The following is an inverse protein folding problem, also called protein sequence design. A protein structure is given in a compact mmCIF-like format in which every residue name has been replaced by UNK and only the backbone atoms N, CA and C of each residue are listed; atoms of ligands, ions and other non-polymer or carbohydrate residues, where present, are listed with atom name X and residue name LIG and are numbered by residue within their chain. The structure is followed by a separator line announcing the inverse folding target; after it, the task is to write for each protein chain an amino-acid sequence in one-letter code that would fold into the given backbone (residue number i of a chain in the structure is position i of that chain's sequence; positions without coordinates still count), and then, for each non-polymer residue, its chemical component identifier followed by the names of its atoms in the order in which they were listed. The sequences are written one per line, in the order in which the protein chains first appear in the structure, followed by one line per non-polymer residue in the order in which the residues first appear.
data_IF_448791287961
#
_entry.id   IF_448791287961
#
_cell.length_a   1.000
_cell.length_b   1.000
_cell.length_c   1.000
_cell.angle_alpha   90.00
_cell.angle_beta   90.00
_cell.angle_gamma   90.00
#
_symmetry.space_group_name_H-M   'P 1'
#
loop_
_entity.id
_entity.type
_entity.pdbx_description
1 polymer ?
#
# COMPACT_ATOMS: atom_id res chain seq x y z
N UNK A 1 16.11 19.36 6.88
CA UNK A 1 15.92 18.57 8.20
C UNK A 1 16.26 17.07 7.66
N UNK A 2 17.00 15.73 6.54
CA UNK A 2 16.68 14.91 6.32
C UNK A 2 16.48 14.07 7.05
N UNK A 3 15.06 13.46 7.86
CA UNK A 3 14.85 12.48 8.34
C UNK A 3 15.42 10.85 7.73
N UNK A 4 16.53 10.37 8.45
CA UNK A 4 17.62 9.31 7.58
C UNK A 4 16.52 7.95 8.04
N UNK A 5 15.44 7.52 7.62
CA UNK A 5 14.70 6.18 7.57
C UNK A 5 15.67 5.21 7.84
N UNK A 6 15.83 4.90 9.83
CA UNK A 6 16.63 3.73 9.71
C UNK A 6 15.91 2.30 9.13
N UNK A 7 15.93 1.93 8.16
CA UNK A 7 15.21 0.70 7.91
C UNK A 7 16.12 -0.28 8.68
N UNK A 8 15.17 -0.66 9.81
CA UNK A 8 15.57 -1.72 10.61
C UNK A 8 15.09 -3.21 9.07
N UNK A 9 16.19 -3.33 9.25
CA UNK A 9 16.07 -5.00 8.64
C UNK A 9 16.33 -5.99 9.65
N UNK A 10 15.38 -6.23 9.48
CA UNK A 10 14.26 -7.24 10.32
C UNK A 10 14.85 -8.47 9.39
N UNK A 11 15.73 -9.08 9.88
CA UNK A 11 16.42 -10.07 9.05
C UNK A 11 15.75 -10.63 9.60
N UNK A 12 14.80 -11.41 9.47
CA UNK A 12 14.07 -11.98 9.35
C UNK A 12 14.94 -13.19 9.24
N UNK A 13 15.74 -13.81 10.15
CA UNK A 13 16.37 -14.60 10.33
C UNK A 13 15.90 -15.60 9.97
N UNK A 14 15.92 -16.35 8.41
CA UNK A 14 15.95 -16.69 7.97
C UNK A 14 16.46 -18.24 9.03
N UNK A 15 15.51 -18.53 9.77
CA UNK A 15 15.43 -19.76 10.48
C UNK A 15 16.14 -21.00 10.15
N UNK A 16 17.33 -21.21 9.54
CA UNK A 16 17.61 -21.84 9.19
C UNK A 16 16.84 -23.23 10.13
N UNK A 17 15.39 -23.70 9.77
CA UNK A 17 15.08 -25.01 10.46
C UNK A 17 15.87 -25.83 9.86
N UNK A 18 17.01 -26.48 10.66
CA UNK A 18 17.08 -27.39 10.60
C UNK A 18 16.71 -28.45 10.14
N UNK A 19 17.06 -28.50 9.23
CA UNK A 19 15.94 -29.60 8.73
C UNK A 19 16.06 -30.76 9.49
N UNK A 20 15.53 -31.10 10.06
CA UNK A 20 15.58 -31.85 10.92
C UNK A 20 15.09 -32.66 10.29
N UNK A 21 15.51 -33.58 9.91
CA UNK A 21 15.51 -34.79 9.09
C UNK A 21 14.59 -34.70 8.11
N UNK A 22 14.68 -34.30 8.14
CA UNK A 22 14.00 -35.15 6.23
C UNK A 22 14.09 -36.61 6.47
N UNK A 23 12.71 -36.77 6.74
CA UNK A 23 13.55 -38.33 6.80
C UNK A 23 12.99 -38.88 5.55
N UNK A 24 14.45 -38.67 4.61
CA UNK A 24 14.55 -39.70 3.66
C UNK A 24 13.36 -40.97 4.00
N UNK A 25 12.33 -41.04 3.40
CA UNK A 25 11.67 -41.85 2.76
C UNK A 25 12.40 -42.52 1.73
N UNK A 26 13.23 -43.10 2.09
CA UNK A 26 13.91 -44.42 1.48
C UNK A 26 13.04 -45.20 1.07
N UNK A 27 12.28 -44.96 0.06
CA UNK A 27 11.46 -46.30 -0.57
C UNK A 27 12.61 -47.29 -0.83
N UNK A 28 12.72 -48.27 0.25
CA UNK A 28 13.65 -49.66 0.07
C UNK A 28 13.31 -50.44 -1.41
N UNK A 29 14.35 -50.33 -2.69
CA UNK A 29 13.81 -50.62 -3.61
C UNK A 29 13.21 -52.59 -3.31
N UNK A 30 13.70 -53.02 -2.01
CA UNK A 30 14.28 -54.49 -2.26
C UNK A 30 13.17 -55.41 -1.20
N UNK A 31 12.53 -54.48 -0.91
CA UNK A 31 10.77 -55.07 -0.41
C UNK A 31 10.42 -56.37 -1.48
N UNK A 32 10.32 -57.59 -0.71
CA UNK A 32 9.68 -58.77 -1.55
C UNK A 32 8.36 -58.72 -1.63
N UNK A 33 8.20 -58.88 -2.66
CA UNK A 33 6.81 -58.48 -3.65
C UNK A 33 6.34 -60.24 -3.23
N UNK A 34 5.31 -60.04 -2.56
CA UNK A 34 4.43 -61.45 -2.31
C UNK A 34 3.57 -62.23 -3.07
N UNK A 35 3.66 -62.59 -4.20
CA UNK A 35 3.71 -63.11 -5.04
C UNK A 35 2.02 -63.35 -5.21
N UNK A 36 1.56 -62.98 -5.97
CA UNK A 36 -0.01 -63.08 -6.34
C UNK A 36 -0.39 -64.54 -6.46
N UNK A 37 -1.44 -64.82 -6.49
CA UNK A 37 -2.20 -66.07 -6.88
C UNK A 37 -2.61 -65.70 -8.45
N UNK A 38 -2.49 -66.82 -9.78
CA UNK A 38 -2.28 -66.92 -10.63
C UNK A 38 -3.91 -66.19 -11.59
N UNK A 39 -3.72 -65.39 -12.51
CA UNK A 39 -4.85 -65.83 -13.80
C UNK A 39 -6.15 -65.94 -13.93
N UNK A 40 -6.83 -64.76 -13.68
CA UNK A 40 -8.00 -64.85 -14.29
C UNK A 40 -8.10 -63.88 -16.06
N UNK A 41 -8.34 -63.89 -16.81
CA UNK A 41 -8.02 -63.77 -18.15
C UNK A 41 -8.81 -62.27 -18.06
N UNK A 42 -8.80 -61.27 -18.20
CA UNK A 42 -9.91 -59.71 -18.37
C UNK A 42 -9.42 -59.78 -20.00
N UNK A 43 -10.79 -59.26 -20.74
CA UNK A 43 -10.53 -58.67 -21.71
C UNK A 43 -9.34 -57.73 -22.18
N UNK A 44 -8.73 -57.42 -22.91
CA UNK A 44 -7.79 -56.54 -23.42
C UNK A 44 -8.09 -55.51 -23.57
N UNK A 45 -8.09 -54.17 -23.04
CA UNK A 45 -8.01 -53.39 -23.07
C UNK A 45 -7.09 -52.33 -23.62
N UNK A 46 -6.48 -51.76 -24.73
CA UNK A 46 -5.35 -51.43 -24.51
C UNK A 46 -5.65 -50.23 -24.06
N UNK A 47 -5.37 -50.12 -23.59
CA UNK A 47 -5.31 -48.77 -23.03
C UNK A 47 -3.82 -48.46 -23.18
N UNK A 48 -3.81 -47.25 -24.09
CA UNK A 48 -2.99 -46.74 -25.16
C UNK A 48 -2.19 -45.22 -23.95
N UNK A 49 -1.98 -45.80 -22.77
CA UNK A 49 -1.27 -45.15 -21.98
C UNK A 49 0.29 -45.51 -21.63
N UNK A 50 1.22 -45.49 -22.44
CA UNK A 50 1.73 -45.80 -22.56
C UNK A 50 2.80 -45.04 -21.44
N UNK A 51 2.37 -45.25 -21.05
CA UNK A 51 3.29 -44.56 -20.25
C UNK A 51 4.54 -44.29 -19.92
N UNK A 52 5.11 -43.64 -19.99
CA UNK A 52 7.18 -43.04 -20.31
C UNK A 52 7.75 -43.25 -19.02
N UNK A 53 7.71 -44.64 -18.52
CA UNK A 53 8.60 -45.27 -17.87
C UNK A 53 9.95 -44.60 -17.88
N UNK A 54 10.66 -43.61 -19.12
CA UNK A 54 11.73 -43.23 -18.92
C UNK A 54 11.56 -42.43 -18.76
N UNK A 55 10.29 -41.30 -19.29
CA UNK A 55 10.36 -40.02 -18.88
C UNK A 55 9.87 -39.83 -17.14
N UNK A 56 9.27 -40.75 -16.74
CA UNK A 56 9.57 -40.59 -15.10
C UNK A 56 10.84 -40.79 -14.64
N UNK A 57 11.56 -41.66 -15.00
CA UNK A 57 12.90 -41.36 -14.76
C UNK A 57 13.79 -40.03 -14.66
N UNK A 58 13.68 -39.58 -15.44
CA UNK A 58 14.18 -38.45 -15.89
C UNK A 58 13.75 -37.03 -15.49
N UNK A 59 12.59 -37.22 -15.21
CA UNK A 59 12.14 -36.19 -14.68
C UNK A 59 12.49 -36.07 -12.64
N UNK A 60 11.97 -37.18 -12.21
CA UNK A 60 12.79 -37.61 -11.01
C UNK A 60 14.51 -37.10 -11.33
N UNK A 61 15.23 -38.00 -11.99
CA UNK A 61 16.73 -37.54 -11.82
C UNK A 61 17.17 -35.82 -12.01
N UNK A 62 16.27 -35.08 -12.79
CA UNK A 62 16.34 -33.59 -12.59
C UNK A 62 15.81 -33.11 -11.28
N UNK A 63 14.86 -33.61 -11.37
CA UNK A 63 14.30 -32.88 -9.81
C UNK A 63 15.52 -33.20 -9.09
N UNK A 64 15.90 -33.98 -8.14
CA UNK A 64 16.77 -34.78 -7.44
C UNK A 64 18.63 -33.60 -7.63
N UNK A 65 18.86 -33.27 -8.76
CA UNK A 65 19.69 -32.39 -9.35
C UNK A 65 19.31 -31.18 -9.02
N UNK A 66 18.19 -30.87 -9.30
CA UNK A 66 17.70 -29.53 -9.14
C UNK A 66 17.93 -29.30 -7.07
N UNK A 67 17.24 -30.16 -6.62
CA UNK A 67 17.46 -30.02 -4.94
C UNK A 67 18.99 -30.46 -4.42
N UNK A 68 19.64 -30.80 -5.39
CA UNK A 68 21.41 -30.34 -5.02
C UNK A 68 22.14 -29.49 -4.79
N UNK A 69 21.53 -29.10 -6.31
CA UNK A 69 22.05 -27.17 -6.23
C UNK A 69 21.50 -26.48 -5.55
N UNK A 70 20.17 -27.14 -5.37
CA UNK A 70 19.57 -25.83 -4.22
C UNK A 70 19.86 -25.89 -2.86
N UNK A 71 20.13 -26.91 -2.72
CA UNK A 71 21.12 -27.18 -1.12
C UNK A 71 22.25 -26.29 -1.45
N UNK A 72 22.50 -26.11 -2.12
CA UNK A 72 24.23 -25.72 -2.43
C UNK A 72 24.09 -23.89 -2.77
N UNK A 73 22.71 -23.65 -2.67
CA UNK A 73 22.38 -22.13 -2.78
C UNK A 73 22.98 -21.89 -4.24
N UNK A 74 22.99 -22.36 -4.86
CA UNK A 74 23.36 -22.35 -6.59
C UNK A 74 22.00 -22.70 -7.47
N UNK A 75 21.30 -21.47 -6.97
CA UNK A 75 19.53 -21.46 -7.43
C UNK A 75 19.65 -20.84 -9.31
N UNK A 76 20.93 -21.10 -9.88
CA UNK A 76 20.77 -20.31 -10.77
C UNK A 76 20.91 -21.98 -11.79
N UNK A 77 21.59 -23.34 -11.39
CA UNK A 77 21.89 -24.26 -11.68
C UNK A 77 20.49 -25.35 -11.11
N UNK A 78 19.63 -24.68 -10.02
CA UNK A 78 18.55 -25.80 -9.36
C UNK A 78 17.42 -25.45 -10.47
N UNK A 79 17.49 -23.54 -11.31
CA UNK A 79 16.66 -23.41 -11.66
C UNK A 79 16.83 -24.25 -13.31
N UNK A 80 17.99 -24.18 -13.35
CA UNK A 80 17.95 -25.10 -15.13
C UNK A 80 17.55 -26.75 -14.85
N UNK A 81 17.30 -27.50 -13.81
CA UNK A 81 17.60 -28.64 -13.65
C UNK A 81 16.23 -28.88 -13.48
N UNK A 82 15.14 -27.66 -12.90
CA UNK A 82 13.70 -27.82 -13.12
C UNK A 82 13.18 -27.70 -13.97
N UNK A 83 13.63 -26.48 -14.70
CA UNK A 83 13.10 -26.38 -16.38
C UNK A 83 13.47 -28.00 -17.10
N UNK A 84 14.29 -28.55 -17.05
CA UNK A 84 14.57 -29.82 -17.63
C UNK A 84 13.70 -30.49 -17.33
N UNK A 85 13.42 -30.38 -16.03
CA UNK A 85 12.58 -31.72 -15.27
C UNK A 85 10.96 -31.43 -16.14
N UNK A 86 10.00 -30.05 -15.85
CA UNK A 86 9.18 -29.35 -17.01
C UNK A 86 9.38 -30.29 -18.24
N UNK A 87 10.44 -29.77 -19.07
CA UNK A 87 10.48 -29.89 -20.66
C UNK A 87 10.39 -32.21 -20.52
N UNK A 88 10.34 -32.55 -19.31
CA UNK A 88 10.18 -33.84 -19.77
C UNK A 88 8.84 -33.73 -19.25
N UNK A 89 8.17 -33.30 -18.22
CA UNK A 89 7.00 -33.37 -17.35
C UNK A 89 6.59 -32.03 -17.27
N UNK A 90 5.74 -31.31 -17.82
CA UNK A 90 5.05 -30.37 -17.26
C UNK A 90 4.34 -29.67 -16.32
N UNK A 91 3.03 -31.11 -16.55
CA UNK A 91 2.42 -30.59 -14.92
C UNK A 91 3.28 -31.60 -13.82
N UNK A 92 4.75 -31.79 -13.99
CA UNK A 92 5.27 -32.04 -12.74
C UNK A 92 5.15 -31.03 -11.36
N UNK A 93 4.10 -31.61 -10.52
CA UNK A 93 3.89 -30.88 -9.22
C UNK A 93 5.28 -30.52 -8.34
N UNK A 94 5.96 -31.38 -8.64
CA UNK A 94 7.02 -30.92 -7.70
C UNK A 94 8.41 -30.27 -8.33
N UNK A 95 8.59 -30.42 -9.23
CA UNK A 95 9.00 -29.41 -10.17
C UNK A 95 8.84 -28.16 -10.26
N UNK A 96 7.72 -27.85 -10.51
CA UNK A 96 6.77 -26.59 -10.52
C UNK A 96 6.92 -25.65 -9.25
N UNK A 97 6.71 -26.77 -7.99
CA UNK A 97 6.50 -26.09 -7.07
C UNK A 97 8.46 -25.93 -6.50
N UNK A 98 8.98 -26.55 -6.87
CA UNK A 98 11.41 -26.19 -6.18
C UNK A 98 11.30 -25.09 -6.94
N UNK A 99 10.77 -25.00 -8.44
CA UNK A 99 11.26 -24.40 -9.35
C UNK A 99 11.24 -22.80 -8.47
N UNK A 100 9.56 -22.58 -8.22
CA UNK A 100 9.05 -21.66 -7.63
C UNK A 100 9.96 -21.03 -5.96
N UNK A 101 9.99 -22.08 -5.62
CA UNK A 101 10.59 -21.61 -4.57
C UNK A 101 12.26 -21.42 -4.88
N UNK A 102 12.58 -21.67 -5.65
CA UNK A 102 13.97 -21.34 -6.34
C UNK A 102 14.06 -20.01 -7.05
N UNK A 103 13.00 -19.46 -7.70
CA UNK A 103 12.95 -17.99 -7.88
C UNK A 103 12.61 -17.07 -6.75
N UNK A 104 11.94 -17.60 -5.80
CA UNK A 104 11.61 -16.84 -4.81
C UNK A 104 13.31 -16.00 -3.90
N UNK A 105 14.27 -17.41 -4.15
CA UNK A 105 15.63 -17.28 -3.96
C UNK A 105 16.38 -16.04 -4.74
N UNK A 106 16.57 -16.49 -5.85
CA UNK A 106 16.80 -15.42 -6.82
C UNK A 106 16.16 -14.09 -6.91
N UNK A 107 15.34 -13.71 -6.53
CA UNK A 107 14.67 -12.40 -6.04
C UNK A 107 15.16 -11.38 -5.63
N UNK A 108 15.20 -10.58 -5.75
CA UNK A 108 16.55 -8.92 -5.53
C UNK A 108 14.87 -7.74 -5.33
N UNK A 109 15.48 -6.90 -4.34
CA UNK A 109 14.82 -5.63 -4.00
C UNK A 109 14.92 -4.60 -5.19
N UNK A 110 15.88 -4.93 -6.12
CA UNK A 110 16.08 -4.24 -7.46
C UNK A 110 14.79 -4.49 -8.47
N UNK A 111 14.74 -6.01 -8.40
CA UNK A 111 13.40 -6.62 -9.15
C UNK A 111 12.19 -6.33 -8.84
N UNK A 112 12.02 -5.73 -7.49
CA UNK A 112 10.42 -5.87 -6.87
C UNK A 112 9.08 -5.03 -7.56
N UNK A 113 8.43 -5.73 -8.07
CA UNK A 113 7.20 -5.12 -8.65
C UNK A 113 7.22 -5.09 -10.27
N UNK A 114 8.58 -5.14 -10.46
CA UNK A 114 8.90 -5.02 -12.21
C UNK A 114 8.16 -6.19 -12.79
N UNK A 115 7.80 -5.99 -14.05
CA UNK A 115 7.32 -7.61 -14.74
C UNK A 115 7.93 -8.58 -14.95
N UNK A 116 9.74 -8.71 -14.73
CA UNK A 116 10.43 -9.53 -14.41
C UNK A 116 10.66 -10.04 -13.28
N UNK A 117 9.84 -9.88 -12.16
CA UNK A 117 9.71 -10.14 -10.90
C UNK A 117 9.71 -11.54 -10.48
N UNK A 118 10.78 -12.36 -10.12
CA UNK A 118 10.39 -13.76 -10.27
C UNK A 118 9.78 -14.16 -8.98
N UNK A 119 9.40 -13.63 -7.68
CA UNK A 119 8.18 -13.51 -6.79
C UNK A 119 6.69 -13.93 -7.82
N UNK A 120 6.45 -13.15 -8.56
CA UNK A 120 5.78 -12.98 -9.41
C UNK A 120 4.84 -14.63 -10.16
N UNK A 121 6.35 -15.06 -10.55
CA UNK A 121 6.14 -16.36 -10.93
C UNK A 121 6.21 -17.08 -10.49
N UNK A 122 7.10 -16.97 -9.36
CA UNK A 122 6.69 -18.24 -8.28
C UNK A 122 5.03 -18.01 -7.52
N UNK A 123 4.68 -17.05 -7.45
CA UNK A 123 3.38 -16.50 -7.20
C UNK A 123 2.65 -17.50 -7.92
N UNK A 124 2.46 -17.46 -9.03
CA UNK A 124 1.31 -18.08 -10.30
C UNK A 124 2.09 -19.27 -10.12
N UNK A 125 3.01 -20.12 -10.21
CA UNK A 125 3.43 -21.89 -10.30
C UNK A 125 3.04 -21.92 -9.02
N UNK A 126 3.28 -21.39 -7.82
CA UNK A 126 2.35 -21.75 -6.63
C UNK A 126 0.87 -21.83 -6.57
N UNK A 127 0.45 -20.91 -7.25
CA UNK A 127 -1.48 -20.86 -7.10
C UNK A 127 -1.82 -21.95 -8.58
N UNK A 128 -0.62 -21.89 -9.28
CA UNK A 128 -1.64 -22.82 -10.67
C UNK A 128 -1.28 -24.30 -10.75
N UNK A 129 -0.31 -25.03 -9.35
CA UNK A 129 -0.02 -25.93 -8.79
C UNK A 129 -1.23 -26.73 -7.76
N UNK A 130 -1.57 -25.63 -6.55
CA UNK A 130 -2.56 -25.98 -5.85
C UNK A 130 -3.63 -27.32 -5.63
N UNK A 131 -4.08 -27.18 -6.90
CA UNK A 131 -5.50 -27.74 -7.17
C UNK A 131 -5.24 -29.23 -8.00
N UNK A 132 -4.02 -29.39 -8.01
CA UNK A 132 -3.51 -30.68 -8.81
C UNK A 132 -2.53 -30.97 -7.79
N UNK A 133 -2.13 -30.42 -6.84
CA UNK A 133 -1.59 -30.74 -5.59
C UNK A 133 -1.95 -31.21 -4.32
N UNK A 134 -3.35 -30.63 -4.13
CA UNK A 134 -4.57 -31.20 -3.23
C UNK A 134 -4.91 -32.75 -3.92
N UNK A 135 -5.13 -32.76 -5.06
CA UNK A 135 -5.39 -34.59 -5.47
C UNK A 135 -4.32 -35.10 -5.30
N UNK A 136 -3.14 -34.84 -5.55
CA UNK A 136 -1.78 -36.16 -6.26
C UNK A 136 -0.95 -35.91 -5.28
N UNK A 137 -0.65 -34.64 -4.90
CA UNK A 137 0.48 -34.71 -3.48
C UNK A 137 0.14 -33.48 -2.23
N UNK A 138 -0.86 -34.01 -1.63
CA UNK A 138 -1.62 -32.50 -0.66
C UNK A 138 -0.11 -31.90 0.26
N UNK A 139 0.78 -32.86 0.58
CA UNK A 139 2.04 -32.42 1.31
C UNK A 139 2.45 -31.30 0.72
N UNK A 140 2.42 -31.45 -0.74
CA UNK A 140 3.14 -30.16 -1.27
C UNK A 140 1.85 -28.63 -1.70
N UNK A 141 0.44 -28.94 -1.26
CA UNK A 141 -0.42 -27.93 -1.68
C UNK A 141 -0.12 -27.19 -0.32
N UNK A 142 -0.50 -27.93 0.64
CA UNK A 142 -0.02 -27.44 2.00
C UNK A 142 1.22 -26.53 1.97
N UNK A 143 2.21 -26.97 1.96
CA UNK A 143 3.37 -26.10 1.88
C UNK A 143 3.11 -25.05 0.75
N UNK A 144 2.38 -24.94 -0.61
CA UNK A 144 2.46 -24.15 -1.53
C UNK A 144 1.84 -22.96 -0.62
N UNK A 145 0.26 -23.45 -0.26
CA UNK A 145 -0.34 -22.51 0.65
C UNK A 145 0.47 -21.45 2.08
N UNK A 146 1.40 -22.60 2.58
CA UNK A 146 2.33 -21.96 3.35
C UNK A 146 3.14 -20.21 3.18
N UNK A 147 4.20 -21.30 1.67
CA UNK A 147 4.96 -20.40 1.20
C UNK A 147 4.21 -18.92 0.43
N UNK A 148 3.12 -18.74 -0.18
CA UNK A 148 1.86 -17.97 -0.82
C UNK A 148 1.42 -17.05 0.35
N UNK A 149 1.21 -17.65 1.80
CA UNK A 149 1.18 -16.89 3.16
C UNK A 149 2.54 -15.99 3.22
N UNK A 150 3.66 -16.50 3.77
CA UNK A 150 4.83 -15.80 3.38
C UNK A 150 5.11 -14.55 2.37
N UNK A 151 4.61 -15.41 1.36
CA UNK A 151 4.76 -13.91 0.21
C UNK A 151 4.24 -12.98 0.66
N UNK A 152 2.39 -13.09 0.73
CA UNK A 152 1.67 -12.28 1.22
C UNK A 152 1.79 -11.57 2.29
N UNK A 153 2.55 -12.01 3.72
CA UNK A 153 3.26 -11.43 4.84
C UNK A 153 4.39 -10.23 4.20
N UNK A 154 4.89 -10.83 3.85
CA UNK A 154 5.67 -9.74 3.11
C UNK A 154 6.00 -8.53 2.47
N UNK A 155 5.00 -8.59 1.39
CA UNK A 155 4.31 -7.72 0.88
C UNK A 155 3.38 -6.31 1.66
N UNK A 156 3.05 -7.28 3.31
CA UNK A 156 2.01 -6.85 4.15
C UNK A 156 1.05 -6.64 3.62
N UNK A 157 0.80 -7.83 3.03
CA UNK A 157 -1.02 -8.29 2.45
C UNK A 157 -1.34 -8.99 3.57
N UNK A 158 -1.36 -8.64 4.66
CA UNK A 158 -1.49 -9.45 5.92
C UNK A 158 -2.54 -10.24 5.78
N UNK A 159 -4.43 -9.71 4.90
CA UNK A 159 -5.61 -10.75 4.49
C UNK A 159 -5.00 -11.54 3.65
N UNK A 160 -4.57 -12.06 3.23
CA UNK A 160 -4.36 -12.87 1.79
C UNK A 160 -3.23 -13.95 2.50
N UNK A 161 -2.36 -13.33 3.39
CA UNK A 161 -1.24 -14.36 4.27
C UNK A 161 -1.99 -14.78 5.03
N UNK A 162 -3.07 -14.28 5.61
CA UNK A 162 -3.98 -15.19 6.99
C UNK A 162 -5.00 -16.17 6.23
N UNK A 163 -5.58 -15.89 5.10
CA UNK A 163 -6.02 -16.91 3.92
C UNK A 163 -5.38 -18.20 3.96
N UNK A 164 -4.19 -17.56 3.62
CA UNK A 164 -3.27 -18.54 2.85
C UNK A 164 -3.14 -19.65 3.97
N UNK A 165 -2.39 -18.59 4.97
CA UNK A 165 -1.96 -19.97 6.70
C UNK A 165 -3.22 -20.58 6.88
N UNK A 166 -4.70 -20.09 6.85
CA UNK A 166 -5.72 -20.92 7.04
C UNK A 166 -6.11 -22.07 6.49
N UNK A 167 -5.65 -21.82 5.24
CA UNK A 167 -5.78 -23.40 3.88
C UNK A 167 -4.72 -24.12 4.14
N UNK A 168 -2.83 -23.96 4.54
CA UNK A 168 -1.84 -24.43 4.89
C UNK A 168 -2.67 -25.52 6.50
N UNK A 169 -3.06 -24.75 7.47
CA UNK A 169 -3.61 -25.47 8.68
C UNK A 169 -4.73 -26.08 8.49
N UNK A 170 -5.62 -26.00 7.19
CA UNK A 170 -6.78 -27.05 7.20
C UNK A 170 -6.34 -28.38 6.87
N UNK A 171 -4.92 -28.12 5.76
CA UNK A 171 -4.40 -29.55 5.01
C UNK A 171 -3.33 -30.15 6.37
N UNK A 172 -2.96 -29.74 7.16
CA UNK A 172 -2.21 -30.13 8.61
C UNK A 172 -2.54 -29.41 9.49
N UNK A 173 -3.04 -29.57 10.17
CA UNK A 173 -3.83 -28.67 11.44
C UNK A 173 -2.20 -28.74 12.62
N UNK A 174 -1.66 -29.56 12.38
CA UNK A 174 -1.03 -29.78 13.75
C UNK A 174 0.80 -28.89 13.09
N UNK A 175 0.91 -28.03 12.12
CA UNK A 175 1.87 -27.71 11.64
C UNK A 175 1.76 -25.75 12.72
N UNK A 176 3.12 -26.68 13.21
CA UNK A 176 3.34 -25.27 14.08
C UNK A 176 3.86 -23.43 13.66
N UNK A 177 4.62 -24.02 12.85
CA UNK A 177 4.93 -22.73 11.79
C UNK A 177 3.89 -21.86 11.27
N UNK A 178 3.04 -22.61 10.40
CA UNK A 178 1.71 -22.17 9.91
C UNK A 178 0.94 -21.59 11.27
N UNK A 179 0.92 -22.03 12.40
CA UNK A 179 0.05 -21.58 13.16
C UNK A 179 1.04 -20.29 13.81
N UNK A 180 2.27 -20.24 14.32
CA UNK A 180 2.75 -19.10 14.63
C UNK A 180 2.97 -17.62 13.56
N UNK A 181 3.14 -18.18 12.17
CA UNK A 181 2.59 -17.22 11.02
C UNK A 181 1.55 -16.45 11.06
N UNK A 182 0.36 -17.64 11.39
CA UNK A 182 -0.92 -17.38 10.96
C UNK A 182 -0.94 -15.79 12.45
N UNK A 183 -0.93 -16.51 13.16
CA UNK A 183 -0.57 -15.14 15.09
C UNK A 183 -0.06 -14.16 14.32
N UNK A 184 0.90 -14.04 13.68
CA UNK A 184 2.27 -12.82 13.66
C UNK A 184 1.12 -12.23 12.43
N UNK A 185 0.48 -12.93 11.59
CA UNK A 185 0.07 -11.85 10.41
C UNK A 185 -1.38 -11.47 10.81
N UNK A 186 -2.11 -11.86 11.87
CA UNK A 186 -2.98 -11.05 12.66
C UNK A 186 -2.84 -10.27 13.53
N UNK A 187 -1.88 -10.47 13.73
CA UNK A 187 -1.01 -8.71 14.75
C UNK A 187 -0.65 -7.73 13.52
N UNK A 188 -0.30 -8.44 12.72
CA UNK A 188 0.04 -7.27 11.92
C UNK A 188 -1.27 -6.21 11.06
N UNK A 189 -1.94 -7.27 10.80
CA UNK A 189 -3.35 -6.91 10.42
C UNK A 189 -3.87 -5.70 11.19
N UNK A 190 -3.67 -6.23 12.62
CA UNK A 190 -4.47 -4.87 14.20
C UNK A 190 -4.00 -4.03 13.74
N UNK A 191 -2.52 -4.11 14.02
CA UNK A 191 -0.81 -3.05 13.81
C UNK A 191 -1.68 -1.94 12.53
N UNK A 192 -1.99 -2.67 11.65
CA UNK A 192 -2.50 -1.39 10.38
C UNK A 192 -3.42 -0.99 10.40
N UNK A 193 -4.01 -2.29 10.71
CA UNK A 193 -5.94 -1.11 11.64
C UNK A 193 -5.61 0.03 12.10
N UNK A 194 -5.13 -0.41 13.30
CA UNK A 194 -5.16 0.84 14.79
C UNK A 194 -4.34 1.86 13.82
N UNK A 195 -3.08 1.95 13.56
CA UNK A 195 -2.00 3.24 12.36
C UNK A 195 -3.56 3.53 11.42
N UNK A 196 -4.23 2.90 10.48
CA UNK A 196 -4.81 3.96 9.37
C UNK A 196 -5.95 4.26 10.23
N UNK A 197 -6.90 4.00 11.43
CA UNK A 197 -7.76 4.76 12.43
C UNK A 197 -6.92 6.01 12.89
N UNK A 198 -5.55 5.58 13.38
CA UNK A 198 -5.08 6.98 14.06
C UNK A 198 -5.01 8.05 12.88
N UNK A 199 -4.31 7.64 11.81
CA UNK A 199 -4.27 8.48 10.40
C UNK A 199 -5.51 9.51 10.47
N UNK A 200 -7.03 8.80 10.15
CA UNK A 200 -7.67 9.39 10.14
C UNK A 200 -8.39 10.30 11.27
N UNK A 201 -8.27 10.00 12.13
CA UNK A 201 -8.59 10.69 13.42
C UNK A 201 -7.61 11.99 13.22
N UNK A 202 -6.54 12.02 12.86
CA UNK A 202 -5.29 13.07 13.09
C UNK A 202 -6.11 13.95 11.86
N UNK A 203 -6.29 13.54 11.15
CA UNK A 203 -6.76 13.97 9.86
C UNK A 203 -7.82 15.11 10.07
N UNK A 204 -8.62 14.08 10.84
CA UNK A 204 -10.06 14.89 11.10
C UNK A 204 -9.62 16.08 12.42
N UNK A 205 -8.88 15.94 12.58
CA UNK A 205 -8.82 16.84 13.67
C UNK A 205 -8.16 18.21 13.09
N UNK A 206 -7.08 18.05 12.36
CA UNK A 206 -6.78 19.16 11.39
C UNK A 206 -7.52 19.71 10.42
N UNK A 207 -8.56 18.90 9.73
CA UNK A 207 -9.87 19.59 8.86
C UNK A 207 -10.30 20.64 9.59
N UNK A 208 -10.72 20.10 11.14
CA UNK A 208 -11.37 21.04 11.92
C UNK A 208 -10.72 22.12 12.77
N UNK A 209 -9.28 22.11 12.75
CA UNK A 209 -8.67 23.09 12.73
C UNK A 209 -8.85 24.22 12.10
N UNK A 210 -8.35 23.70 10.96
CA UNK A 210 -8.17 24.54 9.91
C UNK A 210 -9.79 25.44 9.66
N UNK A 211 -11.14 24.44 9.58
CA UNK A 211 -12.78 25.12 10.12
C UNK A 211 -12.69 26.51 10.49
N UNK A 212 -11.76 26.02 11.88
CA UNK A 212 -12.32 26.88 13.40
C UNK A 212 -11.81 28.48 12.62
N UNK A 213 -10.01 28.10 12.14
CA UNK A 213 -9.57 29.19 12.10
C UNK A 213 -9.83 29.86 10.79
N UNK A 214 -10.51 29.24 9.70
CA UNK A 214 -11.16 30.14 8.47
C UNK A 214 -12.40 30.79 9.00
N UNK A 215 -13.11 29.95 10.59
CA UNK A 215 -14.02 30.83 10.67
C UNK A 215 -14.05 32.22 11.76
N UNK A 216 -12.50 32.24 12.25
CA UNK A 216 -12.18 32.81 13.05
C UNK A 216 -11.41 34.09 12.17
N UNK A 217 -10.99 33.55 10.94
CA UNK A 217 -10.28 34.99 10.26
C UNK A 217 -11.66 35.70 9.68
N UNK A 218 -12.39 34.97 9.04
CA UNK A 218 -14.09 35.61 9.00
C UNK A 218 -14.48 36.51 9.80
N UNK A 219 -14.60 36.45 11.02
CA UNK A 219 -14.71 37.24 12.15
C UNK A 219 -14.00 38.69 12.16
N UNK A 220 -12.62 38.26 12.44
CA UNK A 220 -12.04 39.29 12.39
C UNK A 220 -12.00 40.35 11.91
N UNK A 221 -12.49 39.83 9.67
CA UNK A 221 -12.68 40.60 9.20
C UNK A 221 -13.94 41.54 8.64
N UNK A 222 -14.83 40.78 9.49
CA UNK A 222 -16.28 41.68 9.53
C UNK A 222 -15.76 42.32 10.87
N UNK A 223 -15.67 42.33 11.91
CA UNK A 223 -15.18 43.16 12.88
C UNK A 223 -14.32 44.43 12.57
N UNK A 224 -13.40 43.89 11.84
CA UNK A 224 -12.67 45.33 10.85
C UNK A 224 -13.24 46.04 10.00
N UNK A 225 -14.07 45.33 9.55
CA UNK A 225 -15.10 46.40 8.34
C UNK A 225 -16.03 47.35 9.19
N UNK A 226 -16.45 46.53 10.38
CA UNK A 226 -17.46 47.69 10.52
C UNK A 226 -17.15 48.67 11.67
N UNK A 227 -15.76 48.05 12.39
CA UNK A 227 -14.85 49.09 12.90
C UNK A 227 -14.33 50.36 11.97
N UNK A 228 -14.17 50.17 10.88
CA UNK A 228 -14.09 51.31 9.63
C UNK A 228 -15.33 51.87 9.31
N UNK A 229 -16.25 51.16 9.36
CA UNK A 229 -17.53 51.95 9.09
C UNK A 229 -17.93 52.92 9.93
N UNK A 230 -17.46 52.64 11.06
CA UNK A 230 -18.05 53.20 12.52
C UNK A 230 -17.18 54.57 12.20
N UNK A 231 -16.07 54.23 11.98
CA UNK A 231 -15.06 55.68 12.07
C UNK A 231 -14.92 56.20 10.99
N UNK A 232 -15.61 55.83 9.71
CA UNK A 232 -16.01 57.08 8.60
C UNK A 232 -17.41 57.78 8.78
N UNK A 233 -18.27 57.32 10.07
CA UNK A 233 -19.46 58.21 10.05
C UNK A 233 -19.24 59.14 10.79
N UNK A 234 -18.13 59.40 11.53
CA UNK A 234 -18.31 61.07 12.71
C UNK A 234 -17.24 61.88 12.01
N UNK A 235 -16.59 61.28 11.27
CA UNK A 235 -16.07 61.85 10.37
C UNK A 235 -16.46 63.10 9.46
N UNK A 236 -17.50 62.22 8.48
CA UNK A 236 -18.55 62.57 7.84
C UNK A 236 -19.41 64.19 8.08
N UNK A 237 -19.64 63.41 9.25
CA UNK A 237 -20.50 64.79 9.94
C UNK A 237 -19.92 65.59 10.30
N UNK A 238 -18.93 65.34 11.26
CA UNK A 238 -18.10 66.28 11.83
C UNK A 238 -17.50 67.40 10.50
N UNK A 239 -17.30 66.66 9.46
CA UNK A 239 -16.57 67.79 8.56
C UNK A 239 -17.87 68.50 7.87
N UNK A 240 -18.98 67.84 7.58
CA UNK A 240 -20.26 68.34 7.31
C UNK A 240 -20.74 69.89 7.82
N UNK A 241 -20.71 69.83 9.15
CA UNK A 241 -20.84 70.59 10.23
C UNK A 241 -19.67 71.82 9.99
N UNK A 242 -18.53 71.73 9.85
CA UNK A 242 -17.44 72.31 9.39
C UNK A 242 -17.57 73.05 8.74
N UNK A 243 -17.97 72.68 7.49
CA UNK A 243 -18.14 73.36 6.20
C UNK A 243 -19.36 74.27 5.88
N UNK A 244 -20.17 73.92 6.67
CA UNK A 244 -21.39 74.60 6.58
C UNK A 244 -21.15 75.62 7.81
N UNK A 245 -20.30 75.66 8.84
CA UNK A 245 -19.46 76.71 9.29
C UNK A 245 -18.96 77.83 8.77
N UNK A 246 -18.34 77.10 8.37
CA UNK A 246 -16.92 78.06 7.40
C UNK A 246 -18.26 78.66 6.38
N UNK A 247 -19.09 78.47 5.50
CA UNK A 247 -19.85 78.72 4.40
C UNK A 247 -21.10 80.00 5.65
N UNK A 248 -21.45 79.45 6.23
CA UNK A 248 -22.15 81.13 7.45
C UNK A 248 -21.36 81.53 7.60
N UNK A 249 -19.94 81.78 7.99
CA UNK A 249 -18.61 82.89 8.42
C UNK A 249 -18.79 83.54 6.94
N UNK A 250 -18.76 82.82 5.86
CA UNK A 250 -18.22 83.30 4.50
C UNK A 250 -19.54 84.36 4.26
N UNK A 251 -20.52 84.20 4.36
CA UNK A 251 -22.00 84.35 4.43
C UNK A 251 -21.83 85.83 5.09
N UNK A 252 -21.25 85.76 6.32
CA UNK A 252 -21.96 87.25 7.20
C UNK A 252 -20.45 88.09 7.17
N UNK A 253 -19.58 87.80 6.26
CA UNK A 253 -17.99 88.56 5.83
C UNK A 253 -18.56 89.27 5.04
N UNK A 254 -18.90 88.20 3.70
CA UNK A 254 -19.80 89.14 2.83
C UNK A 254 -20.59 90.38 2.66
N UNK A 255 -21.72 90.17 3.83
CA UNK A 255 -22.60 91.05 3.84
C UNK A 255 -21.75 92.27 4.74
N UNK A 256 -21.33 92.10 5.41
CA UNK A 256 -20.55 93.20 6.46
C UNK A 256 -19.96 94.14 4.98
N UNK A 257 -18.87 93.36 4.15
CA UNK A 257 -18.02 94.23 3.50
C UNK A 257 -19.46 94.58 2.11
N UNK A 258 -20.49 94.30 1.89
CA UNK A 258 -21.80 94.79 1.49
C UNK A 258 -22.13 96.18 2.14
N UNK A 259 -22.43 95.63 3.02
CA UNK A 259 -22.93 97.29 4.35
C UNK A 259 -21.86 98.19 4.03
N UNK A 260 -20.32 97.85 3.93
CA UNK A 260 -19.27 98.99 4.13
C UNK A 260 -18.94 99.68 2.54
N UNK A 261 -19.60 98.82 1.25
CA UNK A 261 -19.22 99.49 0.09
C UNK A 261 -21.05 100.38 -0.36
N UNK A 262 -21.91 100.34 0.63
CA UNK A 262 -22.93 101.11 0.39
C UNK A 262 -22.35 102.65 0.65
N UNK A 263 -22.32 103.29 -0.34
CA UNK A 263 -21.41 105.08 -0.12
C UNK A 263 -22.95 105.67 0.60
N UNK A 264 -22.83 105.95 1.90
CA UNK A 264 -23.61 106.98 2.63
C UNK A 264 -23.27 108.28 1.53
N UNK A 265 -25.32 108.12 1.17
CA UNK A 265 -26.15 108.75 0.28
C UNK A 265 -25.82 110.38 0.70
N UNK A 266 -25.68 110.82 -0.44
CA UNK A 266 -24.73 112.06 -0.55
C UNK A 266 -25.70 113.15 -0.47
N UNK A 267 -24.84 114.40 -0.18
CA UNK A 267 -25.20 115.81 -0.21
C UNK A 267 -25.56 116.50 -1.43
N UNK A 268 -25.81 116.70 -1.79
CA UNK A 268 -26.03 117.69 -2.52
C UNK A 268 -25.14 119.43 -2.02
N UNK A 269 -24.59 119.88 -3.56
CA UNK A 269 -24.78 121.49 -3.67
C UNK A 269 -23.81 121.91 -3.12
N UNK A 270 -23.14 123.22 -4.06
CA UNK A 270 -23.93 124.13 -4.01
C UNK A 270 -23.16 124.95 -5.40
N UNK A 271 -24.32 125.08 -6.23
CA UNK A 271 -24.04 126.58 -6.83
C UNK A 271 -23.07 127.52 -6.17
N UNK A 272 -22.09 127.65 -7.01
CA UNK A 272 -22.27 129.47 -7.52
C UNK A 272 -21.35 129.44 -9.06
N UNK A 273 -22.05 130.52 -9.17
CA UNK A 273 -21.15 130.93 -10.63
C UNK A 273 -19.89 131.81 -10.39
N UNK A 274 -19.13 131.65 -11.43
CA UNK A 274 -17.95 132.41 -12.28
C UNK A 274 -17.54 131.91 -13.07
#
# INVERSE_FOLDING_TARGET
MKKTIISALVXLXCFGFXAXGQXDISLNPDAPVAXAPAETSAPEVXSEYXTPSRSYKXERNYIRSGNSYYEKEQYHQALEAYDKALQVNEGSIRARFNKARTLVNLASDDNKGTENDPREQARQLWSGLIEDAKKYDPEIAQMAYYDLGNMFFNDEQYDGSIAMYKSALRMKPDDMAARENLRLAQLKKQEQENQDQNQDQNXQXQQXQQQQQQQQDQQEQQEQEQQQQQQQQPMTQSAQQILQSMQNKENSTRKKVQEQETPAGGRSQSDKPW
#
